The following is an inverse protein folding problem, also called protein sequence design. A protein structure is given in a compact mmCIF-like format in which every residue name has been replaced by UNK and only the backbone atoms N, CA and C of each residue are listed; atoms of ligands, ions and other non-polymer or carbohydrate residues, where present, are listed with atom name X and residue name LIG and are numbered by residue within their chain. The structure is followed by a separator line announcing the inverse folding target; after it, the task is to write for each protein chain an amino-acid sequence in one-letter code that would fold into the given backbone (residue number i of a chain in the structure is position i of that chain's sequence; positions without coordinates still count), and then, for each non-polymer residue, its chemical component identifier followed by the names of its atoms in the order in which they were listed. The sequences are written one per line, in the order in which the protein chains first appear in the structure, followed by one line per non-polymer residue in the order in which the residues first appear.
data_IF_194577921878
#
_entry.id   IF_194577921878
#
_cell.length_a   1.000
_cell.length_b   1.000
_cell.length_c   1.000
_cell.angle_alpha   90.00
_cell.angle_beta   90.00
_cell.angle_gamma   90.00
#
_symmetry.space_group_name_H-M   'P 1'
#
loop_
_entity.id
_entity.type
_entity.pdbx_description
1 polymer ?
#
# COMPACT_ATOMS: atom_id res chain seq x y z
N UNK A 1 -2.21 -9.20 -20.74
CA UNK A 1 -1.84 -10.09 -19.26
C UNK A 1 -0.86 -9.29 -19.35
N UNK A 2 -0.06 -8.97 -18.22
CA UNK A 2 0.59 -8.58 -17.43
C UNK A 2 1.74 -10.22 -17.26
N UNK A 3 2.92 -9.96 -17.70
CA UNK A 3 3.93 -11.20 -17.11
C UNK A 3 4.18 -10.97 -15.79
N UNK A 4 4.61 -12.17 -15.19
CA UNK A 4 5.15 -12.34 -13.63
C UNK A 4 5.88 -11.68 -13.38
N UNK A 5 6.98 -11.43 -14.19
CA UNK A 5 8.33 -10.85 -13.69
C UNK A 5 8.24 -9.22 -13.88
N UNK A 6 7.43 -9.03 -14.93
CA UNK A 6 7.00 -7.23 -15.04
C UNK A 6 6.08 -6.54 -13.66
N UNK A 7 5.02 -8.02 -13.39
CA UNK A 7 4.25 -7.62 -12.19
C UNK A 7 5.24 -7.87 -10.91
N UNK A 8 5.86 -8.25 -10.69
CA UNK A 8 6.88 -8.28 -9.69
C UNK A 8 7.74 -6.82 -9.98
N UNK A 9 8.33 -6.57 -10.74
CA UNK A 9 8.97 -4.94 -11.01
C UNK A 9 8.18 -3.92 -10.68
N UNK A 10 6.97 -4.40 -11.37
CA UNK A 10 6.13 -3.14 -10.93
C UNK A 10 5.66 -2.86 -9.87
N UNK A 11 5.23 -4.01 -8.62
CA UNK A 11 4.94 -3.83 -7.60
C UNK A 11 6.01 -3.43 -6.44
N UNK A 12 7.39 -3.99 -6.94
CA UNK A 12 8.43 -3.01 -6.08
C UNK A 12 8.71 -1.70 -5.77
N UNK A 13 8.58 -1.40 -7.53
CA UNK A 13 9.22 -0.06 -7.98
C UNK A 13 7.75 1.02 -6.91
N UNK A 14 6.66 0.81 -7.40
CA UNK A 14 5.76 1.56 -6.90
C UNK A 14 5.36 1.43 -5.12
N UNK A 15 5.83 0.37 -4.60
CA UNK A 15 6.16 -0.06 -3.25
C UNK A 15 7.40 1.18 -2.80
N UNK A 16 8.35 1.30 -3.49
CA UNK A 16 9.48 1.96 -2.88
C UNK A 16 9.16 3.34 -3.23
N UNK A 17 8.66 3.70 -4.66
CA UNK A 17 8.44 4.55 -4.34
C UNK A 17 7.38 5.65 -3.24
N UNK A 18 6.27 4.64 -2.58
CA UNK A 18 5.39 5.07 -2.24
C UNK A 18 5.79 5.50 -0.26
N UNK A 19 7.03 3.80 -0.19
CA UNK A 19 7.63 3.95 1.43
C UNK A 19 8.75 5.45 1.26
N UNK A 20 9.14 5.61 0.13
CA UNK A 20 9.78 6.49 0.20
C UNK A 20 9.55 8.34 1.00
N UNK A 21 8.03 7.89 -0.17
CA UNK A 21 7.60 9.47 -0.20
C UNK A 21 6.98 9.58 1.65
N UNK A 22 6.63 8.36 2.09
CA UNK A 22 5.34 8.30 3.35
C UNK A 22 6.88 8.78 4.37
N UNK A 23 8.31 8.03 4.47
CA UNK A 23 9.43 8.41 5.80
C UNK A 23 9.66 9.85 5.81
N UNK A 24 9.84 10.61 4.14
CA UNK A 24 10.14 11.72 4.06
C UNK A 24 9.53 12.57 4.01
N UNK A 25 8.00 12.48 4.43
CA UNK A 25 7.49 13.40 4.29
C UNK A 25 7.07 13.88 3.05
N UNK A 26 7.56 13.45 1.66
CA UNK A 26 7.05 14.15 0.47
C UNK A 26 5.96 13.98 -0.18
N UNK A 27 5.73 14.62 -0.93
CA UNK A 27 3.98 14.43 -1.44
C UNK A 27 4.82 14.11 -2.81
N UNK A 28 3.91 13.14 -3.50
CA UNK A 28 3.89 12.79 -4.83
C UNK A 28 3.37 13.52 -5.82
N UNK A 29 3.92 13.48 -6.98
CA UNK A 29 3.43 14.95 -7.87
C UNK A 29 2.05 14.00 -8.35
N UNK A 30 1.05 14.64 -8.68
CA UNK A 30 0.02 13.66 -9.16
C UNK A 30 0.54 14.06 -10.81
N UNK A 31 1.01 14.60 -11.62
CA UNK A 31 1.30 14.17 -12.91
C UNK A 31 1.81 12.72 -12.81
N UNK A 32 3.37 12.36 -11.74
CA UNK A 32 4.01 11.25 -11.57
C UNK A 32 2.97 10.26 -11.11
N UNK A 33 2.15 10.60 -10.54
CA UNK A 33 1.36 9.15 -9.69
C UNK A 33 0.31 9.00 -10.47
N UNK A 34 -0.35 9.36 -12.00
CA UNK A 34 -1.68 8.90 -12.39
C UNK A 34 -0.62 8.08 -13.10
N UNK A 35 0.62 7.84 -13.90
CA UNK A 35 0.44 6.53 -14.39
C UNK A 35 0.72 5.36 -13.51
N UNK A 36 1.39 5.37 -12.18
CA UNK A 36 1.94 4.02 -11.38
C UNK A 36 -0.04 4.12 -10.84
N UNK A 37 -0.43 4.83 -10.51
CA UNK A 37 -1.88 4.78 -10.24
C UNK A 37 -2.54 3.61 -11.18
N UNK A 38 -2.66 3.71 -12.65
CA UNK A 38 -3.41 2.93 -13.32
C UNK A 38 -2.61 1.48 -13.59
N UNK A 39 -1.55 1.30 -12.61
CA UNK A 39 -0.75 0.40 -12.96
C UNK A 39 -1.40 -0.86 -11.85
N UNK A 40 -1.42 0.36 -10.40
CA UNK A 40 -1.65 0.10 -9.42
C UNK A 40 -3.07 -0.80 -9.23
N UNK A 41 -3.92 0.11 -9.95
CA UNK A 41 -5.52 -0.38 -10.30
C UNK A 41 -5.60 -1.91 -10.96
N UNK A 42 -4.74 -1.55 -11.87
CA UNK A 42 -4.53 -3.42 -12.92
C UNK A 42 -4.27 -4.33 -11.74
N UNK A 43 -2.91 -4.04 -10.87
CA UNK A 43 -2.16 -5.15 -9.91
C UNK A 43 -3.00 -5.18 -8.79
N UNK A 44 -3.94 -4.72 -8.45
CA UNK A 44 -4.60 -4.45 -7.20
C UNK A 44 -6.29 -5.17 -7.76
N UNK A 45 -6.50 -5.18 -9.08
CA UNK A 45 -7.88 -5.27 -9.58
C UNK A 45 -9.21 -4.75 -8.93
N UNK A 46 -8.77 -3.59 -8.53
CA UNK A 46 -9.85 -2.83 -7.46
C UNK A 46 -9.02 -1.13 -7.95
N UNK A 47 -10.23 -0.51 -7.80
CA UNK A 47 -10.00 1.05 -7.72
C UNK A 47 -9.58 1.35 -6.54
N UNK A 48 -8.78 2.69 -6.51
CA UNK A 48 -8.20 2.62 -5.30
C UNK A 48 -9.83 3.43 -4.30
N UNK A 49 -10.48 4.17 -4.49
CA UNK A 49 -11.55 4.62 -4.22
C UNK A 49 -12.15 3.40 -3.44
N UNK A 50 -12.25 2.01 -3.76
CA UNK A 50 -12.62 0.80 -2.79
C UNK A 50 -11.81 1.01 -1.58
N UNK A 51 -11.24 1.16 -1.69
CA UNK A 51 -9.71 0.70 -0.16
C UNK A 51 -9.90 1.96 0.86
N UNK A 52 -10.86 2.69 0.58
CA UNK A 52 -11.30 3.53 1.46
C UNK A 52 -12.37 2.89 2.85
N UNK A 53 -12.87 1.73 2.19
CA UNK A 53 -13.85 0.95 2.64
C UNK A 53 -13.70 -0.15 2.67
N UNK A 54 -12.51 -0.91 2.87
CA UNK A 54 -12.11 -1.99 2.88
C UNK A 54 -11.24 -2.11 4.51
N UNK A 55 -11.33 -3.06 5.09
CA UNK A 55 -10.48 -3.58 6.10
C UNK A 55 -9.55 -4.37 5.76
N UNK A 56 -8.43 -4.30 6.65
CA UNK A 56 -6.97 -5.48 6.64
C UNK A 56 -7.43 -6.56 6.49
N UNK A 57 -8.56 -7.40 7.06
CA UNK A 57 -9.22 -8.92 6.97
C UNK A 57 -9.43 -8.54 5.36
N UNK A 58 -10.65 -7.70 5.17
CA UNK A 58 -10.88 -7.84 3.96
C UNK A 58 -9.71 -8.04 2.63
N UNK A 59 -8.50 -6.86 2.40
CA UNK A 59 -7.29 -7.15 1.61
C UNK A 59 -6.81 -8.66 2.22
N UNK A 60 -6.58 -8.71 2.86
CA UNK A 60 -5.72 -10.62 3.51
C UNK A 60 -6.64 -11.40 2.71
N UNK A 61 -8.13 -11.30 2.68
CA UNK A 61 -8.59 -12.31 2.18
C UNK A 61 -9.18 -12.48 0.74
N UNK A 62 -9.13 -11.07 0.64
CA UNK A 62 -8.90 -10.74 -1.02
C UNK A 62 -7.67 -11.61 -2.12
N UNK A 63 -6.66 -11.77 -0.96
CA UNK A 63 -5.22 -11.64 -2.17
C UNK A 63 -5.11 -13.71 -1.34
N UNK A 64 -5.76 -13.77 -0.69
CA UNK A 64 -5.80 -15.35 -0.39
C UNK A 64 -5.21 -16.24 -1.21
N UNK A 65 -4.49 -17.16 -1.54
CA UNK A 65 -4.10 -17.99 -2.44
C UNK A 65 -3.33 -17.47 -3.89
N UNK A 66 -3.15 -16.18 -4.15
CA UNK A 66 -3.02 -15.41 -5.06
C UNK A 66 -1.56 -15.52 -5.45
N UNK A 67 -0.51 -15.99 -6.22
CA UNK A 67 0.79 -16.06 -6.27
C UNK A 67 1.59 -14.97 -5.64
N UNK A 68 1.43 -14.01 -5.95
CA UNK A 68 2.05 -12.33 -5.31
C UNK A 68 1.08 -12.15 -4.11
N UNK A 69 0.73 -12.59 -3.32
CA UNK A 69 -0.22 -12.44 -2.01
C UNK A 69 0.70 -11.26 -1.08
N UNK A 70 1.84 -11.62 -1.14
CA UNK A 70 2.24 -10.35 0.00
C UNK A 70 2.53 -9.33 -0.81
N UNK A 71 3.15 -9.54 -2.23
CA UNK A 71 3.64 -8.32 -2.99
C UNK A 71 1.99 -7.15 -2.93
N UNK A 72 0.80 -7.76 -3.30
CA UNK A 72 -0.28 -7.30 -3.76
C UNK A 72 -0.90 -6.31 -2.33
N UNK A 73 -0.91 -7.55 -1.23
CA UNK A 73 -1.16 -6.94 0.20
C UNK A 73 -0.09 -5.94 0.70
N UNK A 74 1.17 -5.95 0.51
CA UNK A 74 2.08 -4.51 0.73
C UNK A 74 1.44 -3.50 0.27
N UNK A 75 1.01 -4.02 -1.56
CA UNK A 75 1.13 -2.59 -2.31
C UNK A 75 -0.02 -1.94 -2.17
N UNK A 76 -1.44 -2.68 -1.79
CA UNK A 76 -2.76 -2.33 -0.67
C UNK A 76 -2.67 -1.68 0.45
N UNK A 77 -1.50 -1.74 1.44
CA UNK A 77 -0.89 -0.64 2.42
C UNK A 77 -0.90 0.30 2.22
N UNK A 78 0.54 0.42 1.28
CA UNK A 78 0.91 1.76 0.51
C UNK A 78 0.02 2.76 -0.04
N UNK A 79 -1.07 1.95 -0.85
CA UNK A 79 -1.96 2.75 -1.52
C UNK A 79 -2.52 4.04 0.03
N UNK A 80 -3.22 2.99 0.50
CA UNK A 80 -3.94 3.42 2.16
C UNK A 80 -3.39 4.25 2.99
N UNK A 81 -2.10 4.18 3.13
CA UNK A 81 -1.64 5.11 3.24
C UNK A 81 -1.09 6.22 2.92
N UNK A 82 -0.90 5.91 1.70
CA UNK A 82 -0.82 7.31 0.50
C UNK A 82 -2.04 8.63 0.86
N UNK A 83 -3.45 7.61 0.93
CA UNK A 83 -4.55 8.02 0.70
C UNK A 83 -4.65 8.97 2.03
N UNK A 84 -4.42 8.39 3.15
CA UNK A 84 -4.65 8.83 4.37
C UNK A 84 -3.35 10.36 4.61
N UNK A 85 -2.34 9.97 4.18
CA UNK A 85 -1.13 11.17 3.74
C UNK A 85 -2.15 12.60 3.08
N UNK A 86 -2.63 12.02 2.05
CA UNK A 86 -3.42 13.11 1.42
C UNK A 86 -4.45 13.93 1.93
N UNK A 87 -5.12 13.29 2.96
CA UNK A 87 -6.52 13.28 3.93
C UNK A 87 -6.12 14.99 4.25
N UNK A 88 -7.70 15.74 3.86
CA UNK A 88 -7.41 16.69 4.56
C UNK A 88 -8.05 16.67 6.10
N UNK A 89 -7.77 17.17 7.32
CA UNK A 89 -7.92 17.19 8.64
C UNK A 89 -9.60 16.82 9.18
N UNK A 90 -10.11 17.21 8.45
CA UNK A 90 -11.86 17.70 8.05
C UNK A 90 -12.14 15.73 8.49
N UNK A 91 -11.18 14.81 7.48
CA UNK A 91 -12.13 13.75 7.69
C UNK A 91 -10.98 12.80 8.06
N UNK A 92 -10.58 13.35 9.41
CA UNK A 92 -9.77 12.53 10.35
C UNK A 92 -10.45 11.02 10.90
N UNK A 93 -11.76 10.57 10.62
CA UNK A 93 -12.10 9.75 11.03
C UNK A 93 -11.53 8.15 10.15
N UNK A 94 -11.96 8.85 8.99
CA UNK A 94 -11.44 7.92 7.60
C UNK A 94 -10.27 7.83 7.61
N UNK A 95 -9.65 9.16 7.89
CA UNK A 95 -7.54 9.45 7.69
C UNK A 95 -7.02 8.23 8.90
N UNK A 96 -7.48 8.16 10.24
CA UNK A 96 -7.22 7.35 10.99
C UNK A 96 -7.57 5.98 10.91
N UNK A 97 -8.71 5.96 10.31
CA UNK A 97 -9.03 4.22 10.19
C UNK A 97 -8.10 3.50 8.53
N UNK A 98 -7.75 4.89 7.19
CA UNK A 98 -6.86 4.04 6.42
C UNK A 98 -5.82 4.16 7.15
N UNK A 99 -5.18 4.66 7.92
CA UNK A 99 -3.97 4.65 8.67
C UNK A 99 -3.34 3.22 9.71
N UNK A 100 -4.60 2.77 10.42
CA UNK A 100 -4.84 1.38 11.11
C UNK A 100 -5.04 0.49 10.68
N UNK A 101 -5.60 0.56 9.17
CA UNK A 101 -5.56 -0.66 8.39
C UNK A 101 -4.47 -0.91 7.65
N UNK A 102 -3.95 0.42 6.89
CA UNK A 102 -2.85 0.25 6.52
C UNK A 102 -1.25 -0.60 7.13
N UNK A 103 -1.64 -0.03 8.66
CA UNK A 103 -0.32 -0.64 9.75
C UNK A 103 -0.57 -1.67 9.58
N UNK A 104 -1.95 -2.49 10.11
CA UNK A 104 -2.13 -3.62 10.18
C UNK A 104 -1.88 -4.68 9.12
N UNK A 105 -1.84 -4.01 7.78
CA UNK A 105 -1.21 -5.03 7.07
C UNK A 105 0.10 -5.04 6.77
N UNK A 106 0.78 -3.94 6.89
CA UNK A 106 2.20 -4.17 6.74
C UNK A 106 3.21 -4.55 8.12
N UNK A 107 2.17 -4.57 9.02
CA UNK A 107 2.75 -5.82 10.14
C UNK A 107 2.47 -7.27 9.44
N UNK A 108 1.06 -7.18 8.96
CA UNK A 108 0.91 -8.98 8.30
C UNK A 108 1.82 -9.26 7.72
N UNK A 109 2.15 -8.05 6.52
CA UNK A 109 3.43 -8.75 5.62
C UNK A 109 4.87 -9.15 6.71
N UNK A 110 5.22 -7.87 7.12
CA UNK A 110 6.24 -8.44 8.05
C UNK A 110 6.36 -9.69 8.61
N UNK A 111 5.34 -10.09 9.25
CA UNK A 111 5.16 -11.55 10.03
C UNK A 111 4.64 -12.27 9.12
N UNK A 112 4.77 -12.52 8.21
CA UNK A 112 4.02 -14.00 6.86
C UNK A 112 5.02 -13.60 5.92
N UNK A 113 5.47 -12.68 5.40
CA UNK A 113 6.14 -12.77 4.25
C UNK A 113 7.58 -12.92 4.08
N UNK A 114 7.92 -13.82 2.83
CA UNK A 114 9.45 -13.86 2.96
C UNK A 114 10.73 -12.95 3.18
N UNK A 115 10.40 -12.37 2.80
CA UNK A 115 11.65 -10.33 2.37
C UNK A 115 11.21 -9.98 3.56
N UNK A 116 12.56 -9.42 3.94
CA UNK A 116 12.73 -8.45 4.60
C UNK A 116 12.86 -7.16 3.99
N UNK A 117 12.46 -6.64 4.36
CA UNK A 117 12.69 -4.72 4.00
C UNK A 117 12.33 -3.99 5.32
N UNK A 118 13.57 -2.98 5.06
CA UNK A 118 14.59 -2.13 6.64
C UNK A 118 13.73 -0.53 6.12
N UNK A 119 13.06 -0.38 4.76
CA UNK A 119 12.16 0.69 5.00
C UNK A 119 10.46 0.00 5.64
N UNK A 120 10.10 -1.33 4.90
CA UNK A 120 8.90 -1.57 5.64
C UNK A 120 8.93 -1.20 7.49
N UNK A 121 9.58 -1.82 8.03
CA UNK A 121 10.25 -2.24 9.49
C UNK A 121 10.07 -0.02 9.61
N UNK A 122 11.07 0.46 9.12
CA UNK A 122 11.10 1.99 9.68
C UNK A 122 9.88 2.19 9.34
N UNK A 123 9.19 3.07 8.51
CA UNK A 123 7.60 2.82 8.32
C UNK A 123 6.26 2.41 9.48
N UNK A 124 6.89 1.23 9.47
CA UNK A 124 5.74 0.48 10.88
C UNK A 124 6.10 1.39 12.09
N UNK A 125 7.39 1.42 12.20
CA UNK A 125 8.52 1.99 13.63
C UNK A 125 7.42 3.77 13.37
N UNK A 126 7.31 3.98 12.90
CA UNK A 126 6.97 5.93 12.30
C UNK A 126 5.23 5.62 12.41
N UNK A 127 4.26 4.33 12.16
CA UNK A 127 3.32 4.53 12.37
C UNK A 127 3.16 4.63 13.28
N UNK A 128 3.67 3.60 14.59
CA UNK A 128 3.51 3.07 15.75
C UNK A 128 3.87 4.32 16.87
N UNK A 129 3.94 5.48 16.48
CA UNK A 129 4.69 6.61 17.21
C UNK A 129 3.48 7.22 17.65
#
# INVERSE_FOLDING_TARGET
MIKQDYLLRMIQEIITLLVNALLNRQKIRKESWVEYDDITRQILELPSENLKDMSAGDIIQRYEGDPNQMGKTELAAMTMLKIADEMEDEQLVLKSKLKQEGLALLEYVQAKGDTYSIQRVALIALLKK
#
